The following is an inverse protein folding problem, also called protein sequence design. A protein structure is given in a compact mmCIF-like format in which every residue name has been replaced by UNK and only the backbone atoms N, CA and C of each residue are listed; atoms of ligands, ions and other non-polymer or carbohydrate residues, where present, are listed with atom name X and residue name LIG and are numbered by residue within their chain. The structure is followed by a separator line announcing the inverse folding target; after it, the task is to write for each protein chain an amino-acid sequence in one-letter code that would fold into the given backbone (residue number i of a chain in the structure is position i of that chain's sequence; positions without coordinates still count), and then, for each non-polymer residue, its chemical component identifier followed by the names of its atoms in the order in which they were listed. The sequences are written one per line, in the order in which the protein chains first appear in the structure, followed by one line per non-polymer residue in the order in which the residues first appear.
data_IF_982741291445
#
_entry.id   IF_982741291445
#
_cell.length_a   1.000
_cell.length_b   1.000
_cell.length_c   1.000
_cell.angle_alpha   90.00
_cell.angle_beta   90.00
_cell.angle_gamma   90.00
#
_symmetry.space_group_name_H-M   'P 1'
#
loop_
_entity.id
_entity.type
_entity.pdbx_description
1 polymer ?
2 non-polymer ?
3 non-polymer ?
4 water ?
#
# COMPACT_ATOMS: atom_id res chain seq x y z
N UNK A 11 -7.11 -24.16 -3.60
CA UNK A 11 -5.84 -23.73 -3.03
C UNK A 11 -5.27 -24.80 -2.10
N UNK A 12 -3.97 -24.72 -1.81
CA UNK A 12 -3.28 -25.75 -1.04
C UNK A 12 -2.33 -25.10 -0.05
N UNK A 13 -1.83 -25.90 0.89
CA UNK A 13 -1.02 -25.36 1.98
C UNK A 13 0.26 -26.15 2.24
N UNK A 14 0.74 -26.94 1.29
CA UNK A 14 1.93 -27.71 1.55
C UNK A 14 3.21 -27.04 1.08
N UNK A 15 3.09 -26.09 0.16
CA UNK A 15 4.18 -25.73 -0.73
C UNK A 15 4.62 -24.27 -0.56
N UNK A 16 5.77 -23.99 -1.16
CA UNK A 16 6.35 -22.64 -1.24
C UNK A 16 6.81 -22.43 -2.68
N UNK A 17 6.04 -21.68 -3.46
CA UNK A 17 6.34 -21.39 -4.86
C UNK A 17 7.08 -20.06 -4.93
N UNK A 18 8.40 -20.11 -5.10
CA UNK A 18 9.23 -18.92 -5.17
C UNK A 18 9.97 -18.93 -6.50
N UNK A 19 9.72 -17.90 -7.32
CA UNK A 19 10.50 -17.73 -8.54
C UNK A 19 10.47 -18.93 -9.46
N UNK A 20 9.33 -19.61 -9.54
CA UNK A 20 9.17 -20.74 -10.42
C UNK A 20 9.36 -22.09 -9.79
N UNK A 21 10.11 -22.18 -8.70
CA UNK A 21 10.26 -23.42 -7.96
C UNK A 21 9.07 -23.63 -7.03
N UNK A 22 9.06 -24.76 -6.32
CA UNK A 22 8.00 -25.02 -5.36
C UNK A 22 8.38 -26.12 -4.38
N UNK A 23 9.13 -25.78 -3.34
CA UNK A 23 9.44 -26.72 -2.28
C UNK A 23 8.15 -27.19 -1.61
N UNK A 24 8.26 -28.11 -0.65
CA UNK A 24 7.11 -28.67 0.06
C UNK A 24 7.44 -28.84 1.53
N UNK A 25 7.85 -27.74 2.17
CA UNK A 25 8.32 -27.75 3.54
C UNK A 25 7.21 -27.37 4.51
N UNK A 26 7.53 -27.46 5.80
CA UNK A 26 6.66 -27.03 6.89
C UNK A 26 7.35 -25.89 7.64
N UNK A 27 6.75 -25.46 8.76
CA UNK A 27 7.23 -24.25 9.42
C UNK A 27 8.64 -24.46 9.99
N UNK A 28 8.91 -25.63 10.56
CA UNK A 28 10.19 -25.85 11.22
C UNK A 28 11.37 -25.85 10.26
N UNK A 29 11.12 -25.79 8.95
CA UNK A 29 12.20 -25.67 7.98
C UNK A 29 12.69 -24.24 7.83
N UNK A 30 12.20 -23.32 8.67
CA UNK A 30 12.57 -21.91 8.62
C UNK A 30 13.12 -21.48 9.98
N UNK A 31 14.14 -20.64 9.94
CA UNK A 31 14.74 -20.06 11.13
C UNK A 31 14.16 -18.67 11.36
N UNK A 32 13.79 -18.38 12.61
CA UNK A 32 13.10 -17.15 12.95
C UNK A 32 14.14 -16.11 13.37
N UNK A 33 14.31 -15.08 12.54
CA UNK A 33 15.31 -14.06 12.79
C UNK A 33 14.73 -12.80 13.44
N UNK A 34 13.45 -12.80 13.77
CA UNK A 34 12.85 -11.71 14.51
C UNK A 34 11.65 -11.10 13.78
N UNK A 35 10.91 -10.29 14.54
CA UNK A 35 9.72 -9.63 14.05
C UNK A 35 10.07 -8.29 13.39
N UNK A 36 9.30 -7.94 12.37
CA UNK A 36 9.52 -6.71 11.60
C UNK A 36 8.46 -5.67 11.99
N UNK A 37 8.64 -5.10 13.18
CA UNK A 37 7.70 -4.15 13.70
C UNK A 37 6.40 -4.78 14.15
N UNK A 38 5.69 -4.06 15.02
CA UNK A 38 4.41 -4.55 15.54
C UNK A 38 3.39 -4.54 14.41
N UNK A 39 3.01 -5.73 13.94
CA UNK A 39 2.08 -5.81 12.84
C UNK A 39 0.69 -5.34 13.23
N UNK A 40 0.04 -4.64 12.30
CA UNK A 40 -1.34 -4.20 12.47
C UNK A 40 -2.33 -5.10 11.76
N UNK A 41 -1.84 -5.98 10.90
CA UNK A 41 -2.62 -7.05 10.29
C UNK A 41 -1.89 -8.38 10.44
N UNK A 42 -1.48 -8.69 11.67
CA UNK A 42 -0.77 -9.92 11.95
C UNK A 42 0.69 -9.72 12.29
N UNK A 43 1.18 -10.49 13.27
CA UNK A 43 2.60 -10.49 13.60
C UNK A 43 3.41 -10.99 12.39
N UNK A 44 4.45 -10.24 12.05
CA UNK A 44 5.27 -10.55 10.88
C UNK A 44 6.70 -10.83 11.33
N UNK A 45 7.21 -12.00 10.97
CA UNK A 45 8.57 -12.40 11.27
C UNK A 45 9.41 -12.36 10.01
N UNK A 46 10.66 -11.91 10.15
CA UNK A 46 11.66 -12.16 9.11
C UNK A 46 12.27 -13.53 9.38
N UNK A 47 12.21 -14.41 8.38
CA UNK A 47 12.59 -15.80 8.61
C UNK A 47 13.49 -16.29 7.47
N UNK A 48 14.30 -17.29 7.80
CA UNK A 48 15.39 -17.73 6.95
C UNK A 48 15.34 -19.24 6.79
N UNK A 49 15.51 -19.70 5.55
CA UNK A 49 15.47 -21.13 5.28
C UNK A 49 16.66 -21.84 5.91
N UNK A 50 16.45 -23.09 6.30
CA UNK A 50 17.53 -23.91 6.84
C UNK A 50 18.27 -24.69 5.77
N UNK A 51 17.65 -24.92 4.61
CA UNK A 51 18.36 -25.63 3.55
C UNK A 51 19.28 -24.69 2.78
N UNK A 52 18.86 -23.45 2.54
CA UNK A 52 19.56 -22.55 1.66
C UNK A 52 20.05 -21.27 2.32
N UNK A 53 19.33 -20.75 3.29
CA UNK A 53 19.67 -19.48 3.90
C UNK A 53 18.94 -18.28 3.34
N UNK A 54 17.94 -18.49 2.50
CA UNK A 54 17.19 -17.38 1.89
C UNK A 54 16.15 -16.85 2.86
N UNK A 55 16.02 -15.52 2.91
CA UNK A 55 15.18 -14.84 3.88
C UNK A 55 13.84 -14.47 3.25
N UNK A 56 12.78 -14.59 4.03
CA UNK A 56 11.44 -14.17 3.61
C UNK A 56 10.73 -13.55 4.81
N UNK A 57 9.56 -12.98 4.55
CA UNK A 57 8.64 -12.53 5.59
C UNK A 57 7.59 -13.60 5.79
N UNK A 58 7.18 -13.79 7.05
CA UNK A 58 6.25 -14.86 7.40
C UNK A 58 5.28 -14.30 8.44
N UNK A 59 4.01 -14.17 8.05
CA UNK A 59 2.97 -13.71 8.96
C UNK A 59 2.38 -14.89 9.72
N UNK A 60 2.09 -14.66 11.00
CA UNK A 60 1.55 -15.70 11.88
C UNK A 60 0.17 -15.30 12.39
N UNK A 61 -0.80 -16.18 12.21
CA UNK A 61 -2.15 -16.01 12.75
C UNK A 61 -2.36 -17.10 13.80
N UNK A 62 -2.42 -16.70 15.06
CA UNK A 62 -2.69 -17.65 16.14
C UNK A 62 -4.17 -18.00 16.15
N UNK A 63 -4.46 -19.30 16.22
CA UNK A 63 -5.83 -19.75 16.33
C UNK A 63 -6.55 -19.08 17.50
N UNK A 64 -5.80 -18.71 18.54
CA UNK A 64 -6.33 -18.05 19.72
C UNK A 64 -6.43 -16.54 19.56
N UNK A 65 -6.01 -16.00 18.42
CA UNK A 65 -5.94 -14.56 18.26
C UNK A 65 -7.29 -13.88 18.35
N UNK A 66 -7.25 -12.56 18.39
CA UNK A 66 -8.47 -11.77 18.37
C UNK A 66 -9.27 -12.10 17.12
N UNK A 67 -10.54 -12.47 17.31
CA UNK A 67 -11.39 -12.86 16.19
C UNK A 67 -11.46 -11.79 15.11
N UNK A 68 -11.25 -10.52 15.47
CA UNK A 68 -11.37 -9.43 14.52
C UNK A 68 -10.10 -9.19 13.71
N UNK A 69 -8.93 -9.27 14.35
CA UNK A 69 -7.69 -9.24 13.58
C UNK A 69 -7.62 -10.43 12.63
N UNK A 70 -7.95 -11.61 13.14
CA UNK A 70 -7.88 -12.83 12.33
C UNK A 70 -8.74 -12.71 11.08
N UNK A 71 -9.92 -12.11 11.19
CA UNK A 71 -10.77 -11.93 10.02
C UNK A 71 -10.09 -11.07 8.97
N UNK A 72 -9.40 -10.01 9.40
CA UNK A 72 -8.69 -9.16 8.45
C UNK A 72 -7.48 -9.90 7.86
N UNK A 73 -6.75 -10.64 8.69
CA UNK A 73 -5.63 -11.43 8.17
C UNK A 73 -6.11 -12.35 7.06
N UNK A 74 -7.21 -13.07 7.30
CA UNK A 74 -7.75 -13.94 6.27
C UNK A 74 -8.31 -13.15 5.09
N UNK A 75 -8.79 -11.93 5.33
CA UNK A 75 -9.30 -11.11 4.24
C UNK A 75 -8.17 -10.58 3.37
N UNK A 76 -7.07 -10.15 3.97
CA UNK A 76 -5.89 -9.77 3.18
C UNK A 76 -5.33 -10.98 2.45
N UNK A 77 -5.32 -12.14 3.11
CA UNK A 77 -4.85 -13.35 2.45
C UNK A 77 -5.70 -13.69 1.24
N UNK A 78 -7.02 -13.50 1.35
CA UNK A 78 -7.90 -13.82 0.24
C UNK A 78 -7.54 -13.05 -1.02
N UNK A 79 -7.09 -11.80 -0.86
CA UNK A 79 -6.79 -10.97 -2.03
C UNK A 79 -5.43 -11.31 -2.61
N UNK A 80 -4.41 -11.45 -1.76
CA UNK A 80 -3.07 -11.65 -2.28
C UNK A 80 -2.87 -13.04 -2.85
N UNK A 81 -3.76 -13.99 -2.53
CA UNK A 81 -3.73 -15.27 -3.22
C UNK A 81 -4.21 -15.14 -4.66
N UNK A 82 -5.07 -14.16 -4.93
CA UNK A 82 -5.66 -13.97 -6.25
C UNK A 82 -4.88 -13.02 -7.13
N UNK A 83 -3.82 -12.39 -6.62
CA UNK A 83 -3.11 -11.33 -7.31
C UNK A 83 -1.66 -11.71 -7.64
N UNK A 84 -1.40 -12.99 -7.83
CA UNK A 84 -0.05 -13.45 -8.16
C UNK A 84 0.49 -12.77 -9.41
N UNK A 85 -0.37 -12.51 -10.39
CA UNK A 85 0.06 -11.96 -11.67
C UNK A 85 0.12 -10.44 -11.68
N UNK A 86 -0.07 -9.79 -10.54
CA UNK A 86 0.09 -8.35 -10.46
C UNK A 86 1.46 -8.02 -9.88
N UNK A 87 2.30 -7.28 -10.60
CA UNK A 87 3.66 -7.01 -10.10
C UNK A 87 3.69 -6.01 -8.95
N UNK A 88 2.65 -5.20 -8.77
CA UNK A 88 2.67 -4.10 -7.81
C UNK A 88 1.94 -4.43 -6.52
N UNK A 89 1.79 -5.71 -6.21
CA UNK A 89 1.20 -6.16 -4.95
C UNK A 89 2.15 -7.17 -4.32
N UNK A 90 2.40 -7.01 -3.02
CA UNK A 90 3.29 -7.90 -2.28
C UNK A 90 2.87 -9.34 -2.56
N UNK A 91 3.78 -10.13 -3.13
CA UNK A 91 3.47 -11.49 -3.53
C UNK A 91 3.53 -12.43 -2.35
N UNK A 92 2.56 -13.35 -2.30
CA UNK A 92 2.51 -14.38 -1.27
C UNK A 92 3.06 -15.68 -1.84
N UNK A 93 3.91 -16.35 -1.07
CA UNK A 93 4.60 -17.54 -1.53
C UNK A 93 3.86 -18.84 -1.17
N UNK A 94 3.05 -18.82 -0.13
CA UNK A 94 2.37 -20.02 0.32
C UNK A 94 1.99 -19.89 1.78
N UNK A 95 1.42 -20.96 2.31
CA UNK A 95 0.94 -20.95 3.68
C UNK A 95 1.10 -22.31 4.32
N UNK A 96 1.14 -22.32 5.65
CA UNK A 96 1.14 -23.54 6.46
C UNK A 96 0.00 -23.44 7.46
N UNK A 97 -0.69 -24.57 7.66
CA UNK A 97 -1.78 -24.65 8.63
C UNK A 97 -1.41 -25.73 9.64
N UNK A 98 -1.16 -25.30 10.87
CA UNK A 98 -0.95 -26.20 12.00
C UNK A 98 -2.21 -26.20 12.86
N UNK A 99 -2.29 -27.19 13.76
CA UNK A 99 -3.44 -27.29 14.65
C UNK A 99 -3.65 -26.02 15.46
N UNK A 100 -2.66 -25.13 15.51
CA UNK A 100 -2.72 -23.95 16.36
C UNK A 100 -2.41 -22.64 15.66
N UNK A 101 -1.81 -22.66 14.46
CA UNK A 101 -1.43 -21.43 13.78
C UNK A 101 -1.67 -21.55 12.28
N UNK A 102 -1.71 -20.39 11.62
CA UNK A 102 -1.60 -20.28 10.17
C UNK A 102 -0.43 -19.37 9.88
N UNK A 103 0.51 -19.85 9.05
CA UNK A 103 1.68 -19.08 8.66
C UNK A 103 1.57 -18.68 7.19
N UNK A 104 1.71 -17.40 6.93
CA UNK A 104 1.56 -16.84 5.57
C UNK A 104 2.94 -16.36 5.13
N UNK A 105 3.51 -17.05 4.13
CA UNK A 105 4.81 -16.69 3.61
C UNK A 105 4.69 -15.58 2.58
N UNK A 106 5.40 -14.49 2.78
CA UNK A 106 5.37 -13.34 1.88
C UNK A 106 6.77 -13.01 1.38
N UNK A 107 6.81 -12.40 0.19
CA UNK A 107 8.04 -11.84 -0.33
C UNK A 107 8.57 -10.76 0.61
N UNK A 108 9.86 -10.82 0.92
CA UNK A 108 10.45 -9.95 1.91
C UNK A 108 10.69 -8.57 1.32
N UNK A 109 10.08 -7.55 1.92
CA UNK A 109 10.20 -6.18 1.47
C UNK A 109 11.02 -5.37 2.47
N UNK A 110 11.48 -4.21 2.03
CA UNK A 110 12.34 -3.37 2.85
C UNK A 110 11.62 -2.66 3.98
N UNK A 111 10.65 -1.82 3.66
CA UNK A 111 9.96 -1.02 4.68
C UNK A 111 8.82 -0.26 4.01
N UNK A 112 8.00 0.38 4.83
CA UNK A 112 6.95 1.23 4.32
C UNK A 112 7.49 2.62 3.99
N UNK A 113 6.70 3.37 3.22
CA UNK A 113 7.03 4.75 2.90
C UNK A 113 6.82 5.67 4.09
N UNK A 114 5.94 5.30 5.03
CA UNK A 114 5.78 6.11 6.24
C UNK A 114 7.03 6.07 7.11
N UNK A 115 7.60 4.87 7.30
CA UNK A 115 8.87 4.78 8.02
C UNK A 115 10.03 5.30 7.18
N UNK A 116 9.91 5.20 5.85
CA UNK A 116 10.92 5.81 4.99
C UNK A 116 10.93 7.33 5.15
N UNK A 117 9.76 7.94 5.34
CA UNK A 117 9.67 9.37 5.52
C UNK A 117 10.36 9.80 6.81
N UNK A 118 10.12 9.07 7.90
CA UNK A 118 10.71 9.44 9.18
C UNK A 118 12.23 9.36 9.13
N UNK A 119 12.78 8.37 8.42
CA UNK A 119 14.23 8.24 8.31
C UNK A 119 14.81 9.35 7.46
N UNK A 120 14.18 9.65 6.32
CA UNK A 120 14.64 10.75 5.47
C UNK A 120 14.74 12.05 6.25
N UNK A 121 13.81 12.29 7.16
CA UNK A 121 13.73 13.55 7.89
C UNK A 121 13.45 14.72 6.96
N UNK A 122 12.81 14.44 5.81
CA UNK A 122 12.51 15.48 4.85
C UNK A 122 11.69 14.99 3.68
N UNK A 123 11.49 15.87 2.69
CA UNK A 123 10.70 15.49 1.52
C UNK A 123 11.36 14.36 0.74
N UNK A 124 10.52 13.54 0.11
CA UNK A 124 10.98 12.45 -0.74
C UNK A 124 11.02 12.95 -2.18
N UNK A 125 12.09 12.66 -2.93
CA UNK A 125 12.24 13.28 -4.24
C UNK A 125 11.09 12.92 -5.18
N UNK A 126 10.83 13.83 -6.13
CA UNK A 126 9.71 13.62 -7.04
C UNK A 126 9.92 12.39 -7.92
N UNK A 127 11.18 12.09 -8.29
CA UNK A 127 11.43 10.94 -9.13
C UNK A 127 11.04 9.64 -8.43
N UNK A 128 11.17 9.59 -7.11
CA UNK A 128 10.75 8.40 -6.37
C UNK A 128 9.23 8.36 -6.24
N UNK A 129 8.62 9.49 -5.87
CA UNK A 129 7.17 9.54 -5.81
C UNK A 129 6.56 9.28 -7.18
N UNK A 130 7.31 9.55 -8.25
CA UNK A 130 6.86 9.24 -9.59
C UNK A 130 6.69 7.76 -9.81
N UNK A 131 7.78 7.00 -9.62
CA UNK A 131 7.70 5.56 -9.77
C UNK A 131 6.79 4.91 -8.73
N UNK A 132 6.53 5.60 -7.61
CA UNK A 132 5.54 5.12 -6.66
C UNK A 132 4.13 5.25 -7.23
N UNK A 133 3.82 6.42 -7.79
CA UNK A 133 2.47 6.65 -8.32
C UNK A 133 2.11 5.61 -9.37
N UNK A 134 3.02 5.35 -10.30
CA UNK A 134 2.74 4.37 -11.35
C UNK A 134 2.41 3.01 -10.76
N UNK A 135 3.06 2.66 -9.65
CA UNK A 135 2.87 1.34 -9.05
C UNK A 135 1.54 1.23 -8.34
N UNK A 136 1.23 2.20 -7.47
CA UNK A 136 0.02 2.13 -6.66
C UNK A 136 -1.21 2.21 -7.55
N UNK A 137 -1.23 3.19 -8.47
CA UNK A 137 -2.39 3.35 -9.34
C UNK A 137 -2.63 2.06 -10.14
N UNK A 138 -1.57 1.48 -10.69
CA UNK A 138 -1.73 0.24 -11.44
C UNK A 138 -2.17 -0.90 -10.52
N UNK A 139 -1.71 -0.90 -9.27
CA UNK A 139 -2.18 -1.89 -8.30
C UNK A 139 -3.65 -1.69 -7.99
N UNK A 140 -4.05 -0.45 -7.66
CA UNK A 140 -5.46 -0.16 -7.41
C UNK A 140 -6.32 -0.47 -8.62
N UNK A 141 -5.76 -0.30 -9.82
CA UNK A 141 -6.51 -0.56 -11.05
C UNK A 141 -6.67 -2.07 -11.29
N UNK A 142 -5.62 -2.84 -11.02
CA UNK A 142 -5.70 -4.29 -11.21
C UNK A 142 -6.78 -4.90 -10.33
N UNK A 143 -6.79 -4.57 -9.05
CA UNK A 143 -7.78 -5.14 -8.14
C UNK A 143 -9.20 -4.73 -8.55
N UNK A 144 -9.37 -3.52 -9.08
CA UNK A 144 -10.67 -3.09 -9.56
C UNK A 144 -11.10 -3.88 -10.79
N UNK A 145 -10.27 -3.88 -11.84
CA UNK A 145 -10.68 -4.42 -13.12
C UNK A 145 -10.78 -5.95 -13.09
N UNK A 146 -9.86 -6.60 -12.38
CA UNK A 146 -9.81 -8.06 -12.41
C UNK A 146 -10.64 -8.70 -11.33
N UNK A 147 -10.71 -8.10 -10.13
CA UNK A 147 -11.42 -8.69 -9.01
C UNK A 147 -12.49 -7.79 -8.40
N UNK A 148 -12.72 -6.60 -8.96
CA UNK A 148 -13.73 -5.70 -8.40
C UNK A 148 -13.55 -5.41 -6.93
N UNK A 149 -12.30 -5.31 -6.47
CA UNK A 149 -12.00 -5.02 -5.08
C UNK A 149 -11.47 -3.58 -4.98
N UNK A 150 -11.78 -2.94 -3.86
CA UNK A 150 -11.25 -1.62 -3.53
C UNK A 150 -10.50 -1.73 -2.20
N UNK A 151 -9.39 -0.99 -2.09
CA UNK A 151 -8.53 -1.14 -0.93
C UNK A 151 -9.19 -0.56 0.33
N UNK A 152 -9.63 0.69 0.26
CA UNK A 152 -10.32 1.38 1.34
C UNK A 152 -9.41 1.80 2.48
N UNK A 153 -8.10 1.71 2.31
CA UNK A 153 -7.17 2.20 3.32
C UNK A 153 -5.77 2.43 2.75
N UNK A 154 -5.70 3.17 1.63
CA UNK A 154 -4.40 3.53 1.07
C UNK A 154 -3.73 4.58 1.94
N UNK A 155 -2.43 4.41 2.17
CA UNK A 155 -1.66 5.38 2.93
C UNK A 155 -0.17 5.02 2.91
N UNK A 156 0.71 5.93 3.31
CA UNK A 156 2.15 5.68 3.20
C UNK A 156 2.62 4.42 3.91
N UNK A 157 1.97 4.05 5.03
CA UNK A 157 2.35 2.82 5.73
C UNK A 157 1.96 1.56 4.98
N UNK A 158 1.20 1.68 3.89
CA UNK A 158 0.78 0.54 3.08
C UNK A 158 1.53 0.47 1.76
N UNK A 159 2.59 1.26 1.58
CA UNK A 159 3.40 1.27 0.37
C UNK A 159 4.79 0.77 0.74
N UNK A 160 5.09 -0.47 0.38
CA UNK A 160 6.34 -1.11 0.75
C UNK A 160 7.38 -0.97 -0.35
N UNK A 161 8.62 -0.72 0.04
CA UNK A 161 9.76 -0.62 -0.87
C UNK A 161 10.87 -1.52 -0.36
N UNK A 162 11.75 -1.94 -1.28
CA UNK A 162 12.79 -2.90 -0.94
C UNK A 162 14.12 -2.52 -1.58
N UNK A 163 15.16 -3.25 -1.17
CA UNK A 163 16.52 -2.99 -1.63
C UNK A 163 16.62 -2.99 -3.16
N UNK A 164 15.73 -3.71 -3.84
CA UNK A 164 15.80 -3.84 -5.29
C UNK A 164 15.03 -2.74 -6.02
N UNK A 165 14.41 -1.82 -5.30
CA UNK A 165 13.67 -0.74 -5.92
C UNK A 165 12.24 -1.08 -6.27
N UNK A 166 11.67 -2.10 -5.64
CA UNK A 166 10.28 -2.47 -5.88
C UNK A 166 9.36 -1.67 -4.98
N UNK A 167 8.19 -1.33 -5.49
CA UNK A 167 7.17 -0.59 -4.73
C UNK A 167 5.84 -1.31 -4.94
N UNK A 168 5.30 -1.86 -3.86
CA UNK A 168 4.07 -2.65 -3.93
C UNK A 168 3.14 -2.26 -2.78
N UNK A 169 1.85 -2.37 -3.05
CA UNK A 169 0.82 -2.10 -2.06
C UNK A 169 0.55 -3.35 -1.22
N UNK A 170 0.07 -3.13 0.00
CA UNK A 170 -0.12 -4.24 0.95
C UNK A 170 -1.30 -3.95 1.86
N UNK A 171 -1.67 -4.97 2.64
CA UNK A 171 -2.64 -4.87 3.71
C UNK A 171 -4.04 -4.57 3.18
N UNK A 172 -4.65 -5.62 2.61
CA UNK A 172 -6.04 -5.58 2.17
C UNK A 172 -6.99 -6.08 3.26
N UNK A 173 -6.70 -5.74 4.52
CA UNK A 173 -7.44 -6.26 5.65
C UNK A 173 -8.86 -5.77 5.75
N UNK A 174 -9.16 -4.57 5.24
CA UNK A 174 -10.52 -4.06 5.22
C UNK A 174 -10.98 -3.80 3.78
N UNK A 175 -10.32 -4.43 2.81
CA UNK A 175 -10.79 -4.40 1.44
C UNK A 175 -12.13 -5.12 1.32
N UNK A 176 -12.80 -4.90 0.19
CA UNK A 176 -14.11 -5.50 -0.01
C UNK A 176 -14.58 -5.36 -1.44
N UNK A 177 -15.52 -6.23 -1.79
CA UNK A 177 -16.14 -6.20 -3.11
C UNK A 177 -17.07 -4.99 -3.23
N UNK A 188 -14.10 0.98 8.01
CA UNK A 188 -13.57 2.28 7.63
C UNK A 188 -12.09 2.38 7.98
N UNK A 189 -11.27 2.77 7.01
CA UNK A 189 -9.83 2.87 7.21
C UNK A 189 -9.43 4.06 8.05
N UNK A 190 -8.20 4.54 7.87
CA UNK A 190 -7.72 5.69 8.62
C UNK A 190 -8.41 6.97 8.13
N UNK A 191 -8.76 7.84 9.09
CA UNK A 191 -9.62 8.98 8.77
C UNK A 191 -8.87 10.07 8.00
N UNK A 192 -7.56 10.20 8.22
CA UNK A 192 -6.83 11.32 7.63
C UNK A 192 -6.77 11.23 6.11
N UNK A 193 -6.79 10.03 5.55
CA UNK A 193 -6.71 9.83 4.11
C UNK A 193 -8.05 9.48 3.48
N UNK A 194 -9.13 9.57 4.26
CA UNK A 194 -10.45 9.15 3.80
C UNK A 194 -11.03 10.16 2.82
N UNK A 195 -11.67 9.66 1.77
CA UNK A 195 -12.14 10.52 0.70
C UNK A 195 -13.42 11.26 1.11
N UNK A 196 -13.66 12.44 0.53
CA UNK A 196 -14.89 13.17 0.86
C UNK A 196 -16.16 12.35 0.75
N UNK A 197 -16.29 11.52 -0.28
CA UNK A 197 -17.54 10.79 -0.47
C UNK A 197 -17.69 9.63 0.51
N UNK A 198 -16.59 9.19 1.12
CA UNK A 198 -16.70 8.18 2.18
C UNK A 198 -17.06 8.81 3.52
N UNK A 199 -16.71 10.08 3.72
CA UNK A 199 -17.00 10.76 4.98
C UNK A 199 -18.49 11.10 5.06
N UNK A 200 -19.06 11.61 3.97
CA UNK A 200 -20.50 11.88 3.88
C UNK A 200 -21.03 11.24 2.61
N UNK A 201 -21.59 10.03 2.69
CA UNK A 201 -22.03 9.33 1.48
C UNK A 201 -23.24 10.01 0.87
N UNK A 202 -23.47 9.82 -0.44
CA UNK A 202 -24.49 10.62 -1.15
C UNK A 202 -25.91 10.33 -0.68
N UNK A 203 -26.80 11.28 -1.02
CA UNK A 203 -28.21 11.29 -0.63
C UNK A 203 -28.86 9.94 -0.89
N UNK A 204 -28.93 9.47 -2.14
CA UNK A 204 -29.16 8.04 -2.37
C UNK A 204 -27.85 7.34 -2.66
N UNK A 205 -27.54 6.31 -1.87
CA UNK A 205 -26.21 5.68 -1.90
C UNK A 205 -26.18 4.62 -2.99
N UNK A 206 -25.58 4.96 -4.12
CA UNK A 206 -25.35 3.98 -5.17
C UNK A 206 -24.28 3.00 -4.71
N UNK A 207 -24.39 1.72 -5.12
CA UNK A 207 -23.44 0.71 -4.61
C UNK A 207 -21.99 1.05 -4.89
N UNK A 208 -21.70 1.67 -6.03
CA UNK A 208 -20.33 1.98 -6.43
C UNK A 208 -19.99 3.46 -6.25
N UNK A 209 -20.65 4.14 -5.31
CA UNK A 209 -20.22 5.48 -4.93
C UNK A 209 -18.78 5.49 -4.44
N UNK A 210 -18.29 4.33 -3.96
CA UNK A 210 -17.00 4.17 -3.33
C UNK A 210 -15.86 3.94 -4.32
N UNK A 211 -16.18 3.75 -5.59
CA UNK A 211 -15.28 3.08 -6.51
C UNK A 211 -13.96 3.83 -6.71
N UNK A 212 -13.90 5.11 -6.37
CA UNK A 212 -12.69 5.89 -6.61
C UNK A 212 -12.24 6.66 -5.36
N UNK A 213 -12.73 6.29 -4.18
CA UNK A 213 -12.27 6.95 -2.96
C UNK A 213 -10.79 6.68 -2.70
N UNK A 214 -10.21 5.64 -3.30
CA UNK A 214 -8.80 5.35 -3.09
C UNK A 214 -7.91 6.35 -3.80
N UNK A 215 -8.37 6.89 -4.94
CA UNK A 215 -7.59 7.89 -5.66
C UNK A 215 -7.32 9.10 -4.76
N UNK A 216 -8.36 9.58 -4.07
CA UNK A 216 -8.18 10.71 -3.16
C UNK A 216 -7.16 10.39 -2.08
N UNK A 217 -7.14 9.14 -1.60
CA UNK A 217 -6.21 8.77 -0.53
C UNK A 217 -4.77 8.81 -1.03
N UNK A 218 -4.50 8.29 -2.22
CA UNK A 218 -3.14 8.31 -2.76
C UNK A 218 -2.69 9.73 -3.06
N UNK A 219 -3.62 10.62 -3.36
CA UNK A 219 -3.27 12.02 -3.52
C UNK A 219 -2.84 12.67 -2.22
N UNK A 220 -3.56 12.37 -1.14
CA UNK A 220 -3.18 12.87 0.18
C UNK A 220 -1.78 12.34 0.54
N UNK A 221 -1.52 11.08 0.23
CA UNK A 221 -0.22 10.49 0.56
C UNK A 221 0.89 11.12 -0.26
N UNK A 222 0.65 11.34 -1.56
CA UNK A 222 1.68 11.97 -2.40
C UNK A 222 2.05 13.36 -1.86
N UNK A 223 1.05 14.13 -1.45
CA UNK A 223 1.31 15.45 -0.89
C UNK A 223 2.11 15.33 0.41
N UNK A 224 1.78 14.33 1.23
CA UNK A 224 2.48 14.14 2.49
C UNK A 224 3.95 13.77 2.26
N UNK A 225 4.20 12.79 1.41
CA UNK A 225 5.57 12.35 1.17
C UNK A 225 6.38 13.38 0.40
N UNK A 226 5.72 14.21 -0.41
CA UNK A 226 6.43 15.20 -1.21
C UNK A 226 6.81 16.42 -0.40
N UNK A 227 5.98 16.80 0.57
CA UNK A 227 6.24 17.97 1.40
C UNK A 227 6.84 17.63 2.75
N UNK A 228 6.87 16.36 3.13
CA UNK A 228 7.36 15.97 4.44
C UNK A 228 6.40 16.23 5.58
N UNK A 229 5.19 16.70 5.29
CA UNK A 229 4.23 17.06 6.33
C UNK A 229 2.82 16.71 5.90
N UNK A 230 2.01 16.25 6.85
CA UNK A 230 0.62 15.95 6.56
C UNK A 230 -0.13 17.25 6.26
N UNK A 231 -0.96 17.28 5.21
CA UNK A 231 -1.48 18.57 4.73
C UNK A 231 -2.50 19.23 5.64
N UNK A 232 -3.13 18.51 6.56
CA UNK A 232 -4.12 19.08 7.47
C UNK A 232 -3.45 19.24 8.84
N UNK A 233 -3.11 20.48 9.19
CA UNK A 233 -2.27 20.75 10.34
C UNK A 233 -3.07 20.81 11.63
N UNK A 234 -2.42 20.40 12.72
CA UNK A 234 -2.87 20.65 14.10
C UNK A 234 -4.31 20.20 14.32
N UNK A 235 -4.59 18.95 13.92
CA UNK A 235 -5.84 18.29 14.29
C UNK A 235 -5.54 17.38 15.47
N UNK A 236 -6.21 17.62 16.61
CA UNK A 236 -6.01 16.83 17.80
C UNK A 236 -6.90 15.60 17.87
N UNK A 237 -7.87 15.48 16.97
CA UNK A 237 -8.81 14.37 16.99
C UNK A 237 -9.11 13.93 15.56
N UNK A 238 -9.63 12.70 15.46
CA UNK A 238 -9.99 12.15 14.16
C UNK A 238 -11.04 13.01 13.47
N UNK A 239 -12.12 13.36 14.18
CA UNK A 239 -13.19 14.13 13.57
C UNK A 239 -12.69 15.48 13.07
N UNK A 240 -11.79 16.13 13.82
CA UNK A 240 -11.27 17.41 13.38
C UNK A 240 -10.65 17.32 11.98
N UNK A 241 -9.98 16.21 11.69
CA UNK A 241 -9.45 16.00 10.36
C UNK A 241 -10.58 15.88 9.34
N UNK A 242 -11.59 15.07 9.67
CA UNK A 242 -12.71 14.88 8.76
C UNK A 242 -13.35 16.20 8.36
N UNK A 243 -13.40 17.17 9.27
CA UNK A 243 -14.05 18.44 8.94
C UNK A 243 -13.19 19.27 8.00
N UNK A 244 -11.86 19.23 8.17
CA UNK A 244 -11.00 19.95 7.25
C UNK A 244 -11.12 19.41 5.83
N UNK A 245 -11.19 18.08 5.68
CA UNK A 245 -11.34 17.49 4.36
C UNK A 245 -12.53 18.11 3.63
N UNK A 246 -13.63 18.33 4.35
CA UNK A 246 -14.86 18.79 3.72
C UNK A 246 -14.99 20.31 3.69
N UNK A 247 -14.42 21.02 4.65
CA UNK A 247 -14.55 22.47 4.69
C UNK A 247 -13.42 23.19 3.97
N UNK A 248 -12.18 22.75 4.14
CA UNK A 248 -11.06 23.42 3.52
C UNK A 248 -10.89 22.97 2.06
N UNK A 249 -10.16 23.79 1.31
CA UNK A 249 -9.86 23.46 -0.07
C UNK A 249 -8.95 22.23 -0.13
N UNK A 250 -8.96 21.51 -1.25
CA UNK A 250 -8.03 20.38 -1.41
C UNK A 250 -6.60 20.86 -1.25
N UNK A 251 -5.75 20.09 -0.57
CA UNK A 251 -4.36 20.55 -0.29
C UNK A 251 -3.36 20.23 -1.40
N UNK A 252 -3.40 21.02 -2.47
CA UNK A 252 -2.54 20.78 -3.62
C UNK A 252 -1.07 21.01 -3.28
N UNK A 253 -0.20 20.55 -4.18
CA UNK A 253 1.24 20.69 -3.97
C UNK A 253 1.63 22.16 -4.02
N UNK A 254 2.60 22.57 -3.20
CA UNK A 254 3.06 23.96 -3.26
C UNK A 254 3.82 24.23 -4.56
N UNK A 255 4.06 25.51 -4.82
CA UNK A 255 4.72 25.91 -6.05
C UNK A 255 6.20 26.20 -5.89
N UNK A 256 6.68 26.30 -4.65
CA UNK A 256 8.02 26.75 -4.35
C UNK A 256 8.98 25.61 -4.03
N UNK A 257 8.74 24.41 -4.58
CA UNK A 257 9.58 23.26 -4.28
C UNK A 257 10.07 22.55 -5.55
N UNK A 258 9.96 23.18 -6.71
CA UNK A 258 10.49 22.58 -7.92
C UNK A 258 9.72 21.39 -8.46
N UNK A 259 8.49 21.19 -7.99
CA UNK A 259 7.67 20.12 -8.54
C UNK A 259 7.25 20.47 -9.97
N UNK A 260 7.27 19.47 -10.85
CA UNK A 260 6.94 19.70 -12.24
C UNK A 260 5.44 19.94 -12.41
N UNK A 261 5.09 20.51 -13.57
CA UNK A 261 3.69 20.73 -13.88
C UNK A 261 2.89 19.45 -13.99
N UNK A 262 3.53 18.38 -14.47
CA UNK A 262 2.84 17.09 -14.55
C UNK A 262 2.53 16.54 -13.15
N UNK A 263 3.48 16.66 -12.23
CA UNK A 263 3.25 16.14 -10.88
C UNK A 263 2.17 16.93 -10.16
N UNK A 264 2.10 18.24 -10.38
CA UNK A 264 1.14 19.06 -9.65
C UNK A 264 -0.28 18.86 -10.20
N UNK A 265 -0.41 18.68 -11.51
CA UNK A 265 -1.74 18.48 -12.09
C UNK A 265 -2.25 17.06 -11.87
N UNK A 266 -1.35 16.08 -11.72
CA UNK A 266 -1.79 14.75 -11.32
C UNK A 266 -2.32 14.77 -9.90
N UNK A 267 -1.65 15.49 -9.00
CA UNK A 267 -2.12 15.60 -7.63
C UNK A 267 -3.41 16.41 -7.57
N UNK A 268 -3.58 17.36 -8.48
CA UNK A 268 -4.82 18.12 -8.52
C UNK A 268 -5.98 17.25 -9.00
N UNK A 269 -5.73 16.36 -9.96
CA UNK A 269 -6.80 15.49 -10.46
C UNK A 269 -7.31 14.56 -9.37
N UNK A 270 -6.39 13.89 -8.69
CA UNK A 270 -6.79 12.96 -7.63
C UNK A 270 -7.50 13.67 -6.49
N UNK A 271 -7.08 14.89 -6.18
CA UNK A 271 -7.69 15.67 -5.10
C UNK A 271 -8.84 16.54 -5.58
N UNK A 272 -9.64 16.07 -6.54
CA UNK A 272 -10.91 16.71 -6.84
C UNK A 272 -11.96 16.15 -5.88
N UNK A 273 -12.54 17.03 -5.07
CA UNK A 273 -13.38 16.57 -3.96
C UNK A 273 -14.66 15.92 -4.45
N UNK A 274 -15.26 16.44 -5.52
CA UNK A 274 -16.49 15.86 -6.05
C UNK A 274 -16.17 14.55 -6.75
N UNK A 275 -16.69 13.44 -6.21
CA UNK A 275 -16.29 12.13 -6.70
C UNK A 275 -16.83 11.86 -8.09
N UNK A 276 -17.96 12.44 -8.46
CA UNK A 276 -18.46 12.30 -9.82
C UNK A 276 -17.58 12.99 -10.84
N UNK A 277 -16.64 13.83 -10.39
CA UNK A 277 -15.69 14.49 -11.28
C UNK A 277 -14.28 13.92 -11.20
N UNK A 278 -13.99 13.09 -10.19
CA UNK A 278 -12.65 12.53 -10.07
C UNK A 278 -12.44 11.49 -11.16
N UNK A 279 -11.35 11.59 -11.94
CA UNK A 279 -11.19 10.72 -13.10
C UNK A 279 -11.00 9.26 -12.71
N UNK A 280 -11.60 8.37 -13.51
CA UNK A 280 -11.40 6.94 -13.34
C UNK A 280 -9.94 6.58 -13.56
N UNK A 281 -9.55 5.40 -13.05
CA UNK A 281 -8.20 4.91 -13.31
C UNK A 281 -7.92 4.82 -14.80
N UNK A 282 -8.98 4.60 -15.60
CA UNK A 282 -8.85 4.56 -17.05
C UNK A 282 -8.04 5.75 -17.58
N UNK A 283 -8.39 6.95 -17.14
CA UNK A 283 -7.75 8.14 -17.69
C UNK A 283 -6.61 8.68 -16.82
N UNK A 284 -6.56 8.28 -15.54
CA UNK A 284 -5.38 8.60 -14.75
C UNK A 284 -4.14 7.92 -15.30
N UNK A 285 -4.29 6.68 -15.77
CA UNK A 285 -3.18 5.98 -16.41
C UNK A 285 -2.81 6.59 -17.76
N UNK A 286 -3.68 7.43 -18.33
CA UNK A 286 -3.31 8.18 -19.52
C UNK A 286 -2.51 9.45 -19.19
N UNK A 287 -2.56 9.90 -17.93
CA UNK A 287 -1.91 11.15 -17.55
C UNK A 287 -0.43 11.17 -17.94
N UNK A 288 0.04 12.36 -18.33
CA UNK A 288 1.43 12.51 -18.72
C UNK A 288 2.38 12.14 -17.58
N UNK A 289 2.04 12.55 -16.36
CA UNK A 289 2.89 12.22 -15.22
C UNK A 289 3.10 10.71 -15.09
N UNK A 290 2.10 9.92 -15.45
CA UNK A 290 2.25 8.47 -15.44
C UNK A 290 3.10 8.01 -16.63
N UNK A 291 2.77 8.50 -17.83
CA UNK A 291 3.48 8.04 -19.02
C UNK A 291 4.97 8.35 -18.95
N UNK A 292 5.35 9.42 -18.26
CA UNK A 292 6.76 9.73 -18.10
C UNK A 292 7.48 8.65 -17.30
N UNK A 293 6.95 8.31 -16.13
CA UNK A 293 7.64 7.41 -15.22
C UNK A 293 7.40 5.94 -15.55
N UNK A 294 6.70 5.64 -16.65
CA UNK A 294 6.67 4.28 -17.16
C UNK A 294 7.93 3.95 -17.95
N UNK A 295 8.36 4.88 -18.80
CA UNK A 295 9.51 4.67 -19.67
C UNK A 295 10.77 5.37 -19.16
N UNK A 296 10.69 6.08 -18.05
CA UNK A 296 11.83 6.77 -17.48
C UNK A 296 12.52 5.88 -16.46
N UNK A 297 13.85 5.80 -16.54
CA UNK A 297 14.65 4.99 -15.63
C UNK A 297 14.98 5.80 -14.38
N UNK A 298 14.70 5.22 -13.22
CA UNK A 298 14.96 5.86 -11.93
C UNK A 298 15.51 4.79 -10.99
N UNK A 299 16.72 5.00 -10.49
CA UNK A 299 17.39 4.03 -9.62
C UNK A 299 16.86 4.15 -8.20
N UNK A 300 15.59 3.75 -8.04
CA UNK A 300 14.99 3.75 -6.71
C UNK A 300 15.71 2.75 -5.81
N UNK A 301 16.30 1.70 -6.40
CA UNK A 301 16.99 0.70 -5.60
C UNK A 301 18.18 1.31 -4.86
N UNK A 302 19.02 2.07 -5.58
CA UNK A 302 20.16 2.71 -4.95
C UNK A 302 19.72 3.80 -3.98
N UNK A 303 18.75 4.62 -4.38
CA UNK A 303 18.24 5.65 -3.48
C UNK A 303 17.69 5.03 -2.20
N UNK A 304 17.07 3.86 -2.30
CA UNK A 304 16.56 3.17 -1.12
C UNK A 304 17.69 2.79 -0.18
N UNK A 305 18.66 2.02 -0.69
CA UNK A 305 19.78 1.58 0.14
C UNK A 305 20.45 2.74 0.84
N UNK A 306 20.53 3.91 0.21
CA UNK A 306 21.24 5.03 0.81
C UNK A 306 20.48 5.57 2.02
N UNK A 307 19.17 5.80 1.87
CA UNK A 307 18.39 6.32 2.99
C UNK A 307 18.41 5.34 4.15
N UNK A 308 18.30 4.05 3.85
CA UNK A 308 18.40 3.03 4.90
C UNK A 308 19.75 3.12 5.60
N UNK A 309 20.83 3.14 4.82
CA UNK A 309 22.17 3.23 5.40
C UNK A 309 22.35 4.51 6.22
N UNK A 310 21.54 5.52 5.98
CA UNK A 310 21.59 6.74 6.76
C UNK A 310 20.88 6.52 8.10
#
# INVERSE_FOLDING_TARGET
MGHHHHHHSAKQTGYLTIGGQRYQAEINDLENLGEMGSGTCGQVWKMRFRKTGHVIAVKQMRRSGNKEENKRILMDLDVVLKSHDCPYIVQCFGTFITNTDVFIAMELMGTCAEKLKKRMQGPIPERILGKMTVAIVKALYYLKEKHGVIHRDVKPSNILLDERGQIKLCDFGISGRLVDSKAKTRSAGCAAYMAPERIDPPDPTKPDYDIRADVWSLGISLVELATGQFPYKNCKTDFEVLTKVLQEEPPLLPGHMGFSGDFQSFVKDCLTKDHRKRPKYNKLLEHSFIKRYETLEVDVASWFKDVMAKTESPRTSG
#
